data_IF_571123882484
#
_entry.id   IF_571123882484
#
_cell.length_a   1.000
_cell.length_b   1.000
_cell.length_c   1.000
_cell.angle_alpha   90.00
_cell.angle_beta   90.00
_cell.angle_gamma   90.00
#
_symmetry.space_group_name_H-M   'P 1'
#
loop_
_entity.id
_entity.type
_entity.pdbx_description
1 polymer ?
#
# COMPACT_ATOMS: atom_id res chain seq x y z
N UNK A 1 8.61 -4.98 -20.27
CA UNK A 1 7.81 -5.51 -20.13
C UNK A 1 8.47 -6.39 -18.02
N UNK A 2 7.55 -5.52 -17.24
CA UNK A 2 8.08 -5.93 -15.94
C UNK A 2 7.49 -6.93 -15.57
N UNK A 3 7.77 -8.04 -15.14
CA UNK A 3 7.48 -9.73 -14.41
C UNK A 3 6.56 -9.34 -13.45
N UNK A 4 5.87 -9.52 -13.04
CA UNK A 4 5.01 -9.81 -11.63
C UNK A 4 5.64 -10.95 -10.74
N UNK A 5 6.94 -10.64 -10.09
CA UNK A 5 7.45 -11.46 -9.19
C UNK A 5 6.58 -12.05 -8.10
N UNK A 6 6.04 -12.96 -8.24
CA UNK A 6 5.19 -12.83 -6.59
C UNK A 6 6.10 -13.53 -6.05
N UNK A 7 6.41 -13.04 -4.91
CA UNK A 7 7.27 -13.47 -3.89
C UNK A 7 6.10 -13.88 -2.62
N UNK A 8 6.62 -15.66 -3.02
CA UNK A 8 6.39 -16.77 -1.80
C UNK A 8 6.90 -16.46 -0.39
N UNK A 9 5.75 -15.41 0.37
CA UNK A 9 6.65 -15.17 1.96
C UNK A 9 6.03 -13.80 1.91
N UNK A 10 5.79 -13.24 1.20
CA UNK A 10 5.53 -11.50 1.23
C UNK A 10 4.25 -11.19 2.07
N UNK A 11 4.79 -10.52 3.26
CA UNK A 11 4.12 -10.06 4.58
C UNK A 11 2.60 -9.54 4.04
N UNK A 12 1.98 -9.71 4.70
CA UNK A 12 0.32 -8.89 3.80
C UNK A 12 0.13 -8.09 5.33
N UNK A 13 -0.57 -7.28 5.58
CA UNK A 13 -0.75 -5.83 5.89
C UNK A 13 -2.64 -6.26 6.00
N UNK A 14 -3.17 -6.14 7.27
CA UNK A 14 -4.77 -5.65 7.06
C UNK A 14 -4.86 -4.32 6.94
N UNK A 15 -6.10 -3.59 6.75
CA UNK A 15 -6.71 -2.47 6.64
C UNK A 15 -5.97 -1.25 7.55
N UNK A 16 -6.15 -2.02 8.85
CA UNK A 16 -5.72 -1.12 9.73
C UNK A 16 -4.43 -1.01 9.94
N UNK A 17 -3.16 -2.18 9.90
CA UNK A 17 -2.03 -1.69 9.65
C UNK A 17 -1.24 -0.96 8.68
N UNK A 18 -1.59 -0.49 7.29
CA UNK A 18 -2.06 -0.04 6.36
C UNK A 18 -2.48 1.41 7.00
N UNK A 19 -3.63 1.83 7.15
CA UNK A 19 -4.33 3.29 7.68
C UNK A 19 -3.20 3.38 8.95
N UNK A 20 -2.92 3.32 10.14
CA UNK A 20 -1.83 3.49 10.95
C UNK A 20 -0.87 4.30 10.14
N UNK A 21 -0.28 3.42 9.01
CA UNK A 21 1.07 4.06 8.14
C UNK A 21 0.91 5.24 7.56
N UNK A 22 -0.56 5.49 6.99
CA UNK A 22 -0.81 6.15 5.94
C UNK A 22 -1.16 7.04 6.50
N UNK A 23 -1.47 7.38 8.05
CA UNK A 23 -2.31 8.15 9.34
C UNK A 23 -3.76 8.47 8.62
N UNK A 24 -4.46 7.44 8.21
CA UNK A 24 -5.66 7.70 7.38
C UNK A 24 -7.20 6.46 8.33
N UNK A 25 -8.15 7.05 8.18
CA UNK A 25 -9.40 5.73 8.26
C UNK A 25 -9.07 4.45 7.93
N UNK A 26 -9.40 3.37 8.36
CA UNK A 26 -9.29 1.84 7.87
C UNK A 26 -10.40 1.74 6.64
N UNK A 27 -11.07 2.12 7.06
CA UNK A 27 -13.00 2.53 5.78
C UNK A 27 -11.94 3.34 4.57
N UNK A 28 -10.86 4.43 4.73
CA UNK A 28 -10.29 5.24 3.96
C UNK A 28 -9.51 4.72 2.35
N UNK A 29 -8.66 3.09 3.52
CA UNK A 29 -7.26 2.61 2.94
C UNK A 29 -8.42 1.45 1.95
N UNK A 30 -9.81 0.55 2.54
CA UNK A 30 -11.10 0.19 1.88
C UNK A 30 -11.50 0.39 0.93
N UNK A 31 -11.42 1.97 0.62
CA UNK A 31 -12.11 2.54 -0.75
C UNK A 31 -10.60 2.97 -1.36
N UNK A 32 -9.80 3.39 -1.35
CA UNK A 32 -8.65 3.53 -2.20
C UNK A 32 -8.39 2.03 -3.47
N UNK A 33 -8.56 0.87 -2.08
CA UNK A 33 -8.55 -0.89 -2.55
C UNK A 33 -9.97 -0.97 -3.68
N UNK A 34 -10.88 -0.18 -3.02
CA UNK A 34 -12.29 -0.54 -4.08
C UNK A 34 -12.29 0.17 -5.60
N UNK A 35 -11.34 1.80 -5.54
CA UNK A 35 -11.18 2.58 -6.63
C UNK A 35 -9.79 1.95 -7.34
N UNK A 36 -8.97 0.81 -6.98
CA UNK A 36 -8.04 0.33 -7.43
C UNK A 36 -6.68 1.01 -7.33
N UNK A 37 -6.87 2.00 -6.93
CA UNK A 37 -5.61 3.19 -5.98
C UNK A 37 -4.31 2.53 -5.47
N UNK A 38 -5.08 1.16 -4.70
CA UNK A 38 -3.88 0.28 -4.13
C UNK A 38 -3.93 -1.17 -4.46
N UNK A 39 -3.07 -2.16 -4.79
CA UNK A 39 -3.28 -3.43 -4.90
C UNK A 39 -4.01 -4.09 -3.34
N UNK A 40 -4.74 -5.02 -3.98
CA UNK A 40 -5.51 -5.61 -2.42
C UNK A 40 -5.83 -7.18 -2.83
N UNK A 41 -5.37 -8.17 -2.17
CA UNK A 41 -6.05 -9.36 -1.62
C UNK A 41 -7.11 -9.94 -0.77
N UNK A 42 -7.78 -10.37 -1.72
CA UNK A 42 -8.96 -10.85 -0.99
C UNK A 42 -8.87 -12.06 -0.65
N UNK A 43 -9.09 -12.50 1.15
CA UNK A 43 -9.10 -13.74 2.04
C UNK A 43 -10.36 -14.19 1.65
N UNK A 44 -10.73 -15.94 1.51
CA UNK A 44 -12.07 -16.59 1.03
C UNK A 44 -12.90 -15.46 2.10
N UNK A 45 -12.85 -15.26 3.17
CA UNK A 45 -13.81 -14.37 3.80
C UNK A 45 -14.59 -12.95 3.69
N UNK A 46 -13.74 -12.52 2.65
CA UNK A 46 -13.64 -11.35 1.89
C UNK A 46 -13.02 -10.33 2.48
N UNK A 47 -12.23 -10.41 3.89
CA UNK A 47 -11.30 -9.10 3.93
C UNK A 47 -10.20 -8.87 3.25
N UNK A 48 -9.75 -7.69 3.05
CA UNK A 48 -9.07 -7.20 2.56
C UNK A 48 -7.38 -7.40 3.20
N UNK A 49 -6.35 -7.86 2.21
CA UNK A 49 -5.18 -7.66 2.60
C UNK A 49 -4.07 -6.82 1.74
N UNK A 50 -3.40 -6.55 2.10
CA UNK A 50 -2.40 -5.75 1.56
C UNK A 50 -0.83 -5.78 1.27
N UNK A 51 -0.19 -6.18 0.03
CA UNK A 51 0.93 -6.58 0.14
C UNK A 51 1.98 -5.70 0.58
N UNK A 52 2.84 -6.06 1.94
CA UNK A 52 3.92 -4.72 2.65
C UNK A 52 4.88 -3.99 1.77
N UNK A 53 5.55 -4.45 0.47
CA UNK A 53 6.25 -4.16 -0.51
C UNK A 53 5.66 -2.86 -1.16
N UNK A 54 4.31 -2.83 -1.53
CA UNK A 54 3.38 -1.76 -2.45
C UNK A 54 3.18 -0.80 -1.26
N UNK A 55 2.86 -1.35 0.06
CA UNK A 55 2.21 -0.21 0.91
C UNK A 55 3.63 0.89 1.29
N UNK A 56 5.04 0.22 1.51
CA UNK A 56 6.41 1.39 1.81
C UNK A 56 6.32 1.97 0.50
N UNK A 57 6.07 1.19 -1.14
CA UNK A 57 6.57 1.93 -1.86
C UNK A 57 5.99 2.95 -1.60
N UNK A 58 4.38 2.97 -1.77
CA UNK A 58 3.50 4.50 -2.08
C UNK A 58 4.00 5.40 -1.22
N UNK A 59 3.91 5.08 0.05
CA UNK A 59 5.00 5.94 1.23
C UNK A 59 5.63 6.37 1.11
N UNK A 60 7.10 5.58 -0.03
CA UNK A 60 8.04 5.95 -0.46
C UNK A 60 7.53 7.56 -1.83
N UNK A 61 7.14 6.89 -2.20
CA UNK A 61 6.57 7.76 -3.63
C UNK A 61 5.59 9.00 -3.18
N UNK A 62 4.96 9.42 -2.07
CA UNK A 62 4.61 10.06 -1.66
C UNK A 62 5.46 10.95 -0.95
N UNK A 63 6.81 10.40 0.23
CA UNK A 63 7.48 11.18 0.71
C UNK A 63 8.36 12.01 -0.12
N UNK A 64 8.81 11.44 -1.37
CA UNK A 64 9.84 11.43 -2.07
C UNK A 64 9.97 12.97 -2.81
N UNK A 65 8.69 13.34 -2.87
CA UNK A 65 8.24 15.01 -3.33
C UNK A 65 8.38 16.09 -2.73
N UNK A 66 8.93 15.60 -0.78
CA UNK A 66 8.94 16.68 0.06
C UNK A 66 10.82 16.96 0.17
N UNK A 67 11.53 15.97 -0.79
CA UNK A 67 13.08 16.36 -0.64
C UNK A 67 13.39 17.17 -1.84
N UNK A 68 13.30 18.21 -2.13
CA UNK A 68 14.18 18.79 -3.01
C UNK A 68 15.34 19.51 -2.27
N UNK A 69 16.44 19.50 -2.11
CA UNK A 69 17.39 19.88 -1.46
C UNK A 69 18.36 20.42 -2.16
N UNK A 70 17.75 21.03 -3.67
CA UNK A 70 18.45 21.34 -4.61
C UNK A 70 18.42 23.11 -4.99
N UNK A 71 18.32 23.87 -4.04
CA UNK A 71 18.93 24.98 -4.48
C UNK A 71 20.31 25.69 -3.95
N UNK A 72 20.95 25.19 -4.97
CA UNK A 72 22.35 25.55 -4.96
C UNK A 72 22.22 27.04 -5.82
#
# INVERSE_FOLDING_TARGET
MTASTQHIGEQLLTPGEVATLFRVDPKTVTRWAAAGRIGSIRTPGGHRRFRESEVKQLLAELTSEATDPAIN
#
